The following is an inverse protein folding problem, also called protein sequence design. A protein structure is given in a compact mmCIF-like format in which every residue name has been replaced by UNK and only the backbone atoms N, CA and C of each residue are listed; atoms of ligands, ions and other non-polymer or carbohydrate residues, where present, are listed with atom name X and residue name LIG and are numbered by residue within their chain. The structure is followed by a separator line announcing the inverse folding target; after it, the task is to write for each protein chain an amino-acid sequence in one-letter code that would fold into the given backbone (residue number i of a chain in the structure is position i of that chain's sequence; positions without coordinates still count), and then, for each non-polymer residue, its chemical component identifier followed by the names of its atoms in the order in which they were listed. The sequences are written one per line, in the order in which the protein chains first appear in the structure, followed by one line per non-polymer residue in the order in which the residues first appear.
data_IF_413827755620
#
_entry.id   IF_413827755620
#
_cell.length_a   1.000
_cell.length_b   1.000
_cell.length_c   1.000
_cell.angle_alpha   90.00
_cell.angle_beta   90.00
_cell.angle_gamma   90.00
#
_symmetry.space_group_name_H-M   'P 1'
#
loop_
_entity.id
_entity.type
_entity.pdbx_description
1 polymer ?
#
# COMPACT_ATOMS: atom_id res chain seq x y z
N UNK A 1 3.82 3.69 13.10
CA UNK A 1 3.78 2.01 12.30
C UNK A 1 2.52 2.35 11.86
N UNK A 2 2.54 1.41 10.71
CA UNK A 2 1.34 1.34 9.78
C UNK A 2 0.84 -0.02 10.49
N UNK A 3 -0.55 -0.06 10.04
CA UNK A 3 -0.96 -1.25 9.72
C UNK A 3 -1.99 -2.01 9.11
N UNK A 4 -1.34 -3.37 8.72
CA UNK A 4 -2.48 -3.34 7.44
C UNK A 4 -3.81 -4.08 7.85
N UNK A 5 -4.72 -4.02 7.08
CA UNK A 5 -5.94 -4.53 7.69
C UNK A 5 -6.73 -5.28 6.73
N UNK A 6 -6.49 -6.59 6.31
CA UNK A 6 -7.32 -7.30 5.13
C UNK A 6 -8.60 -7.12 5.32
N UNK A 7 -9.18 -6.36 3.95
CA UNK A 7 -10.73 -6.03 3.77
C UNK A 7 -10.97 -5.00 4.08
N UNK A 8 -10.65 -4.23 5.18
CA UNK A 8 -10.60 -2.90 4.93
C UNK A 8 -9.94 -1.95 5.25
N UNK A 9 -8.45 -1.73 4.52
CA UNK A 9 -7.30 -0.95 4.45
C UNK A 9 -6.75 -0.98 4.92
N UNK A 10 -5.55 0.34 5.76
CA UNK A 10 -4.58 0.44 6.29
C UNK A 10 -4.76 1.50 7.33
N UNK A 11 -3.96 1.13 8.38
CA UNK A 11 -4.34 1.98 9.87
C UNK A 11 -3.34 3.09 9.38
N UNK A 12 -3.37 4.48 9.96
CA UNK A 12 -2.09 5.30 9.88
C UNK A 12 -1.69 5.15 11.14
N UNK A 13 -0.36 6.06 11.04
CA UNK A 13 0.47 5.84 12.58
C UNK A 13 -0.55 7.12 13.32
N UNK A 14 0.31 7.09 14.51
CA UNK A 14 -0.41 8.65 15.01
C UNK A 14 -1.16 8.77 15.28
N UNK A 15 -2.20 7.39 15.53
CA UNK A 15 -3.83 7.50 15.84
C UNK A 15 -4.79 8.58 14.26
N UNK A 16 -3.92 8.82 13.11
CA UNK A 16 -4.54 9.81 12.09
C UNK A 16 -5.62 9.07 11.39
N UNK A 17 -6.08 7.89 11.97
CA UNK A 17 -7.26 7.38 11.52
C UNK A 17 -6.55 6.23 10.24
N UNK A 18 -7.96 5.64 9.60
CA UNK A 18 -7.72 4.38 8.83
C UNK A 18 -7.67 5.04 7.53
N UNK A 19 -7.01 4.58 5.93
CA UNK A 19 -7.38 4.62 4.54
C UNK A 19 -8.04 3.61 4.68
N UNK A 20 -9.62 3.79 4.58
CA UNK A 20 -10.27 2.71 4.55
C UNK A 20 -10.85 2.49 2.84
N UNK A 21 -10.94 1.34 2.51
CA UNK A 21 -11.56 0.75 1.28
C UNK A 21 -13.09 1.50 0.97
N UNK A 22 -13.30 1.91 0.11
CA UNK A 22 -14.63 2.43 -0.44
C UNK A 22 -14.62 4.27 -0.08
N UNK A 23 -13.91 4.48 0.55
CA UNK A 23 -13.66 5.96 0.66
C UNK A 23 -13.52 6.68 -0.42
N UNK A 24 -14.20 7.78 -0.12
CA UNK A 24 -13.84 9.21 -1.58
C UNK A 24 -12.29 9.41 -2.10
N UNK A 25 -11.95 10.19 -2.79
CA UNK A 25 -10.64 10.28 -3.60
C UNK A 25 -10.47 11.54 -2.05
N UNK A 26 -11.41 12.57 -1.68
CA UNK A 26 -11.37 13.60 -1.11
C UNK A 26 -10.89 12.83 0.41
N UNK A 27 -12.34 12.06 1.03
CA UNK A 27 -11.90 11.46 2.47
C UNK A 27 -10.37 10.75 2.38
N UNK A 28 -9.98 10.13 1.39
CA UNK A 28 -8.82 8.96 1.40
C UNK A 28 -7.49 10.43 1.39
N UNK A 29 -7.60 11.37 0.55
CA UNK A 29 -6.29 12.58 0.79
C UNK A 29 -6.31 13.02 1.62
N UNK A 30 -7.40 13.59 2.46
CA UNK A 30 -7.48 14.02 4.23
C UNK A 30 -7.02 13.41 4.98
N UNK A 31 -7.15 11.86 4.75
CA UNK A 31 -6.73 11.12 5.90
C UNK A 31 -5.10 11.13 5.54
N UNK A 32 -4.56 10.99 4.32
CA UNK A 32 -3.16 10.97 4.44
C UNK A 32 -2.43 12.13 4.65
N UNK A 33 -3.12 13.18 4.48
CA UNK A 33 -2.39 14.89 4.73
C UNK A 33 -2.03 15.02 6.01
N UNK A 34 -2.50 14.48 6.93
CA UNK A 34 -2.24 14.39 7.89
C UNK A 34 -0.90 13.65 8.53
N UNK A 35 -0.31 13.00 8.22
CA UNK A 35 1.06 12.34 8.35
C UNK A 35 1.87 13.15 7.18
N UNK A 36 1.64 12.97 6.10
CA UNK A 36 2.64 13.54 5.28
C UNK A 36 2.33 14.52 3.73
N UNK A 37 2.69 15.31 3.16
CA UNK A 37 2.36 16.48 2.12
C UNK A 37 2.12 15.10 0.95
N UNK A 38 1.26 15.10 0.06
CA UNK A 38 0.63 14.51 -1.29
C UNK A 38 0.92 15.22 -2.14
N UNK A 39 1.30 13.94 -2.90
CA UNK A 39 1.32 14.53 -5.08
C UNK A 39 0.19 13.91 -5.39
N UNK A 40 -0.28 14.11 -6.03
CA UNK A 40 -1.70 13.53 -7.48
C UNK A 40 -0.50 13.09 -8.18
N UNK A 41 -0.80 11.59 -8.49
CA UNK A 41 -0.21 10.90 -9.86
C UNK A 41 -1.55 10.34 -10.69
N UNK A 42 -0.87 9.97 -11.97
CA UNK A 42 -1.99 9.36 -12.93
C UNK A 42 -0.93 8.23 -13.12
N UNK A 43 -2.11 7.15 -12.72
CA UNK A 43 -1.70 5.78 -12.72
C UNK A 43 -2.82 5.25 -13.74
N UNK A 44 -2.16 4.19 -14.98
CA UNK A 44 -2.62 4.11 -15.87
C UNK A 44 -3.86 2.26 -15.33
N UNK A 45 -5.31 2.98 -15.48
CA UNK A 45 -6.64 2.20 -15.27
C UNK A 45 -6.85 2.46 -13.47
N UNK A 46 -6.22 3.16 -13.02
CA UNK A 46 -6.92 4.18 -11.81
C UNK A 46 -7.49 5.50 -11.79
N UNK A 47 -8.93 5.59 -11.18
CA UNK A 47 -9.56 6.43 -11.42
C UNK A 47 -9.10 7.81 -11.13
N UNK A 48 -7.97 7.51 -9.85
CA UNK A 48 -7.48 8.88 -8.84
C UNK A 48 -6.43 8.08 -8.77
N UNK A 49 -5.48 8.91 -8.74
CA UNK A 49 -4.06 8.27 -7.48
C UNK A 49 -3.16 9.21 -7.24
N UNK A 50 -2.67 9.04 -5.98
CA UNK A 50 -1.51 10.43 -4.91
C UNK A 50 -1.21 9.28 -4.44
N UNK A 51 0.18 9.56 -3.90
CA UNK A 51 0.88 9.70 -2.71
C UNK A 51 1.62 10.73 -1.84
N UNK A 52 2.56 9.70 -0.97
CA UNK A 52 3.38 10.63 -0.26
C UNK A 52 3.94 9.86 0.58
N UNK A 53 5.29 10.87 1.27
CA UNK A 53 6.19 10.06 1.88
C UNK A 53 6.01 10.32 3.40
N UNK A 54 6.47 9.07 4.42
CA UNK A 54 6.60 8.98 5.65
C UNK A 54 7.59 8.58 6.23
N UNK A 55 8.70 8.81 6.68
CA UNK A 55 9.86 8.23 7.54
C UNK A 55 10.12 7.40 6.79
N UNK A 56 10.53 7.48 5.49
CA UNK A 56 11.42 6.42 4.29
C UNK A 56 10.38 5.35 3.28
N UNK A 57 9.29 5.72 4.00
CA UNK A 57 7.84 4.55 3.44
C UNK A 57 7.64 5.82 2.41
N UNK A 58 7.03 5.31 0.71
CA UNK A 58 6.14 5.48 -0.10
C UNK A 58 4.63 5.15 0.48
N UNK A 59 3.63 5.89 0.09
CA UNK A 59 2.53 5.27 0.39
C UNK A 59 1.28 5.60 -0.98
N UNK A 60 1.40 4.57 -1.49
CA UNK A 60 0.33 4.95 -2.71
C UNK A 60 -1.30 4.51 -2.60
N UNK A 61 -1.99 5.48 -3.27
CA UNK A 61 -2.91 5.68 -3.00
C UNK A 61 -3.78 5.48 -4.45
N UNK A 62 -4.71 4.44 -4.41
CA UNK A 62 -5.38 4.23 -5.97
C UNK A 62 -6.75 3.86 -5.35
N UNK A 63 -7.45 5.13 -6.43
CA UNK A 63 -9.32 4.80 -6.27
C UNK A 63 -9.36 3.43 -7.74
N UNK A 64 -11.11 2.77 -7.52
CA UNK A 64 -10.90 1.45 -8.46
C UNK A 64 -11.55 2.25 -9.54
N UNK A 65 -10.94 1.91 -10.85
CA UNK A 65 -11.28 2.21 -12.32
C UNK A 65 -12.65 2.56 -12.63
N UNK A 66 -13.32 1.01 -12.51
CA UNK A 66 -15.04 1.56 -12.80
C UNK A 66 -15.92 0.11 -11.96
N UNK A 67 -16.80 0.31 -12.20
CA UNK A 67 -18.01 -0.96 -11.93
C UNK A 67 -18.73 0.02 -10.53
N UNK A 68 -19.17 -0.96 -9.67
CA UNK A 68 -20.17 -0.36 -8.80
C UNK A 68 -19.29 0.23 -7.45
N UNK A 69 -18.15 0.48 -7.37
CA UNK A 69 -17.17 0.84 -6.68
C UNK A 69 -15.86 2.50 -6.98
N UNK A 70 -16.48 2.59 -8.41
CA UNK A 70 -15.61 3.38 -9.36
C UNK A 70 -15.45 4.53 -8.51
N UNK A 71 -14.63 5.15 -8.53
CA UNK A 71 -13.92 6.21 -7.98
C UNK A 71 -13.16 6.35 -6.31
N UNK A 72 -14.03 5.08 -5.69
CA UNK A 72 -13.59 4.59 -4.20
C UNK A 72 -12.24 3.85 -4.16
N UNK A 73 -11.94 4.12 -2.85
CA UNK A 73 -10.34 3.80 -2.48
C UNK A 73 -10.38 2.24 -2.54
N UNK A 74 -9.48 1.93 -3.87
CA UNK A 74 -9.58 0.42 -4.03
C UNK A 74 -8.42 -0.49 -3.88
N UNK A 75 -7.40 0.38 -3.57
CA UNK A 75 -5.78 0.07 -3.70
C UNK A 75 -4.72 1.15 -2.43
N UNK A 76 -4.26 0.30 -1.70
CA UNK A 76 -2.91 1.34 -0.85
C UNK A 76 -2.15 0.03 -1.12
N UNK A 77 -0.90 1.19 -1.38
CA UNK A 77 0.69 -0.26 -0.71
C UNK A 77 1.92 1.11 -0.44
N UNK A 78 2.28 0.49 0.40
CA UNK A 78 2.95 0.33 1.17
C UNK A 78 4.93 0.32 0.42
N UNK A 79 5.21 1.41 0.24
CA UNK A 79 6.52 0.93 -0.52
C UNK A 79 7.89 1.45 0.76
N UNK A 80 9.06 1.12 0.51
CA UNK A 80 9.85 1.00 0.87
C UNK A 80 10.80 2.52 -0.29
N UNK A 81 10.53 4.05 0.22
CA UNK A 81 11.57 4.60 -0.77
C UNK A 81 13.13 4.31 -0.32
N UNK A 82 13.77 4.60 -1.83
CA UNK A 82 15.33 4.93 -1.05
C UNK A 82 15.40 6.47 -0.55
N UNK A 83 16.35 5.94 -0.04
CA UNK A 83 16.88 6.87 1.72
C UNK A 83 17.70 8.14 1.13
N UNK A 84 18.11 7.79 -0.04
CA UNK A 84 19.15 8.34 -0.88
C UNK A 84 19.26 8.84 -1.82
N UNK A 85 19.51 9.65 -2.88
CA UNK A 85 19.49 10.59 -4.60
C UNK A 85 20.43 9.17 -5.16
N UNK A 86 20.98 7.83 -4.62
CA UNK A 86 21.89 7.40 -5.14
C UNK A 86 20.60 6.26 -6.56
N UNK A 87 19.48 6.00 -5.94
CA UNK A 87 18.59 5.00 -6.19
C UNK A 87 18.89 3.53 -6.04
N UNK A 88 19.92 3.52 -5.09
CA UNK A 88 19.66 2.16 -4.60
C UNK A 88 19.00 1.69 -3.45
N UNK A 89 18.17 0.13 -3.16
CA UNK A 89 17.12 -0.42 -2.82
C UNK A 89 17.71 -0.30 -1.58
N UNK A 90 16.69 -0.22 -0.73
CA UNK A 90 16.89 0.12 0.96
C UNK A 90 17.14 -1.58 1.29
N UNK A 91 18.64 -1.32 1.61
CA UNK A 91 19.30 -2.93 2.00
C UNK A 91 18.88 -3.80 4.01
N UNK A 92 18.53 -2.70 4.19
CA UNK A 92 18.23 -3.13 5.88
C UNK A 92 16.47 -3.26 6.39
N UNK A 93 16.27 -3.38 7.46
CA UNK A 93 15.15 -2.51 7.96
C UNK A 93 13.85 -1.70 7.94
N UNK A 94 13.24 -1.02 7.54
CA UNK A 94 12.71 -0.28 7.39
C UNK A 94 12.40 0.80 9.03
N UNK A 95 12.57 1.81 8.86
CA UNK A 95 12.57 2.77 10.00
C UNK A 95 11.23 2.60 10.29
N UNK A 96 10.23 2.29 10.24
CA UNK A 96 8.84 2.78 10.53
C UNK A 96 7.85 0.80 10.26
N UNK A 97 7.99 1.00 11.25
CA UNK A 97 6.92 -0.93 11.06
C UNK A 97 5.96 -0.78 10.50
N UNK A 98 5.63 -1.87 9.30
CA UNK A 98 4.34 -2.27 8.60
C UNK A 98 4.11 -3.50 9.57
N UNK A 99 2.89 -3.78 9.92
CA UNK A 99 2.34 -4.52 10.74
C UNK A 99 1.34 -5.45 10.13
N UNK A 100 1.10 -6.78 10.06
CA UNK A 100 0.13 -7.36 9.62
C UNK A 100 0.26 -8.45 10.93
N UNK A 101 -1.17 -8.32 11.54
CA UNK A 101 -1.22 -9.72 12.68
C UNK A 101 -0.21 -9.01 13.76
N UNK A 102 0.34 -7.84 14.17
CA UNK A 102 1.41 -7.74 15.00
C UNK A 102 2.68 -8.36 14.80
N UNK A 103 3.16 -8.71 13.92
CA UNK A 103 4.75 -9.17 12.91
C UNK A 103 4.65 -7.53 12.02
N UNK A 104 5.96 -7.39 12.36
CA UNK A 104 6.47 -6.09 11.04
C UNK A 104 6.96 -6.99 10.08
N UNK A 105 6.50 -6.37 8.81
CA UNK A 105 6.62 -7.36 7.90
C UNK A 105 7.57 -6.55 6.62
N UNK A 106 8.39 -5.37 7.68
CA UNK A 106 9.26 -4.61 7.11
C UNK A 106 10.37 -4.69 7.57
N UNK A 107 10.09 -5.15 9.08
CA UNK A 107 11.13 -4.89 10.09
C UNK A 107 12.43 -6.42 10.00
N UNK A 108 11.76 -7.59 9.05
CA UNK A 108 12.41 -8.43 9.01
C UNK A 108 12.76 -9.05 7.48
N UNK A 109 13.83 -10.29 7.31
CA UNK A 109 13.70 -10.58 5.77
C UNK A 109 12.67 -10.99 5.54
N UNK A 110 11.94 -11.15 4.07
CA UNK A 110 10.60 -11.79 3.17
C UNK A 110 10.71 -13.24 4.04
N UNK A 111 12.07 -14.17 4.09
CA UNK A 111 11.39 -15.70 4.30
C UNK A 111 10.98 -15.67 6.19
N UNK A 112 11.03 -15.09 6.72
CA UNK A 112 10.93 -15.27 7.84
C UNK A 112 9.01 -14.02 8.47
N UNK A 113 8.80 -13.79 7.52
CA UNK A 113 7.34 -13.12 7.04
C UNK A 113 6.56 -13.43 6.56
N UNK A 114 6.71 -14.44 5.20
CA UNK A 114 6.19 -14.66 4.01
C UNK A 114 4.98 -15.32 4.70
N UNK A 115 4.97 -16.33 5.99
CA UNK A 115 3.55 -17.30 6.57
C UNK A 115 3.18 -16.29 6.91
N UNK A 116 3.30 -14.78 7.18
CA UNK A 116 2.36 -13.63 7.95
C UNK A 116 1.75 -12.85 7.05
N UNK A 117 1.77 -12.71 5.33
CA UNK A 117 1.46 -11.97 4.48
C UNK A 117 -0.04 -11.92 4.17
N UNK A 118 -0.80 -10.92 3.98
CA UNK A 118 -1.96 -10.87 3.86
C UNK A 118 -2.20 -11.83 2.76
N UNK A 119 -3.25 -12.76 2.31
CA UNK A 119 -3.87 -13.68 1.60
C UNK A 119 -4.10 -13.03 -0.27
N UNK A 120 -4.60 -11.46 0.24
CA UNK A 120 -4.87 -10.88 -0.77
C UNK A 120 -3.62 -9.35 -1.47
N UNK A 121 -2.73 -9.46 -0.74
CA UNK A 121 -1.81 -8.68 -0.93
C UNK A 121 -0.85 -8.66 -2.14
N UNK A 122 -0.96 -7.57 -2.76
CA UNK A 122 0.27 -7.88 -3.60
C UNK A 122 2.13 -6.89 -3.48
N UNK A 123 2.78 -8.25 -3.35
CA UNK A 123 4.11 -8.27 -2.45
C UNK A 123 5.01 -7.77 -3.67
N UNK A 124 5.63 -6.77 -3.88
CA UNK A 124 6.93 -6.78 -4.44
C UNK A 124 8.32 -6.71 -3.69
N UNK A 125 9.13 -7.69 -4.13
CA UNK A 125 10.46 -8.63 -4.07
C UNK A 125 11.63 -7.95 -4.27
N UNK A 126 11.25 -6.57 -4.81
CA UNK A 126 12.13 -5.95 -5.53
C UNK A 126 13.29 -6.95 -6.48
N UNK A 127 13.53 -6.10 -7.94
CA UNK A 127 14.40 -6.72 -9.01
C UNK A 127 15.51 -7.61 -8.48
N UNK A 128 15.78 -8.45 -7.61
CA UNK A 128 16.75 -8.82 -7.58
C UNK A 128 18.65 -8.69 -7.43
N UNK A 129 18.45 -8.14 -6.06
CA UNK A 129 19.72 -8.16 -5.48
C UNK A 129 20.13 -7.97 -4.07
N UNK A 130 20.44 -8.46 -2.92
CA UNK A 130 20.63 -8.01 -1.84
C UNK A 130 20.24 -7.66 -0.82
N UNK A 131 19.82 -8.14 0.78
CA UNK A 131 18.84 -7.48 1.17
C UNK A 131 17.83 -8.31 1.35
N UNK A 132 17.32 -9.02 0.56
CA UNK A 132 16.23 -10.25 1.35
C UNK A 132 14.63 -9.55 2.03
N UNK A 133 14.70 -8.55 2.08
CA UNK A 133 13.35 -7.74 2.70
C UNK A 133 12.39 -7.27 1.44
N UNK A 134 11.05 -7.39 2.07
CA UNK A 134 9.76 -7.07 1.42
C UNK A 134 10.00 -5.59 0.75
N UNK A 135 10.02 -5.12 -0.80
CA UNK A 135 10.21 -3.72 -1.04
C UNK A 135 8.97 -2.94 -1.26
N UNK A 136 7.71 -3.82 -1.36
CA UNK A 136 6.16 -2.69 -1.20
C UNK A 136 5.75 -3.81 -0.75
N UNK A 137 4.40 -3.46 -0.17
CA UNK A 137 3.16 -3.98 -0.27
C UNK A 137 1.89 -3.51 0.02
N UNK A 138 1.19 -4.15 -1.40
CA UNK A 138 -0.38 -3.74 -1.57
C UNK A 138 -1.05 -4.57 -1.31
N UNK A 139 -2.41 -3.57 -0.45
CA UNK A 139 -3.78 -4.51 -0.17
C UNK A 139 -4.81 -3.62 -0.96
N UNK A 140 -5.70 -4.64 -1.71
CA UNK A 140 -6.56 -4.70 -2.35
C UNK A 140 -8.11 -4.31 -1.79
N UNK A 141 -8.67 -3.74 -2.24
CA UNK A 141 -10.52 -3.79 -1.79
C UNK A 141 -10.87 -4.98 -2.36
N UNK A 142 -11.63 -5.75 -1.10
CA UNK A 142 -12.47 -6.93 -1.14
C UNK A 142 -13.63 -6.88 -2.92
N UNK A 143 -13.95 -5.30 -2.70
CA UNK A 143 -14.80 -4.82 -4.08
C UNK A 143 -14.07 -4.40 -5.29
N UNK A 144 -12.91 -4.67 -5.54
CA UNK A 144 -12.07 -4.97 -6.51
C UNK A 144 -12.46 -6.05 -7.47
N UNK A 145 -13.58 -5.87 -7.97
CA UNK A 145 -13.58 -6.77 -9.14
C UNK A 145 -12.62 -6.51 -10.37
N UNK A 146 -12.20 -7.27 -10.61
CA UNK A 146 -11.46 -6.81 -12.21
C UNK A 146 -12.98 -7.05 -13.18
N UNK A 147 -13.76 -5.97 -14.22
CA UNK A 147 -14.32 -5.55 -14.81
C UNK A 147 -14.84 -7.05 -14.87
N UNK A 148 -16.11 -7.38 -15.24
CA UNK A 148 -16.70 -8.65 -15.80
C UNK A 148 -16.03 -9.01 -17.00
N UNK A 149 -15.42 -10.34 -17.26
CA UNK A 149 -15.00 -11.34 -18.60
C UNK A 149 -15.44 -12.43 -18.19
N UNK A 150 -15.72 -13.06 -18.00
CA UNK A 150 -16.51 -14.82 -17.61
C UNK A 150 -17.72 -14.51 -18.02
N UNK A 151 -18.00 -14.45 -19.27
CA UNK A 151 -19.09 -15.01 -20.04
C UNK A 151 -18.87 -16.38 -19.97
N UNK A 152 -20.09 -17.27 -19.37
CA UNK A 152 -20.54 -18.67 -20.04
C UNK A 152 -20.33 -18.60 -21.30
N UNK A 153 -19.28 -19.31 -22.36
CA UNK A 153 -19.99 -20.20 -23.28
C UNK A 153 -18.75 -21.52 -23.07
#
# INVERSE_FOLDING_TARGET
MFQLLPGTGVLLPHRAGTLRFGMSEHTARWALSTICDIRTQSVCGAAWAFSGDYLGLTIDVLGAPEGNHAQRLGYVELGRSPCDSSGEEPQGPALVPVLHEGIDLFGRPRHDVASHLPSDSRVNHGLGRTGGYIQSIGLRSPYWAIPYGSETV
#
